data_IF_254849692781
#
_entry.id   IF_254849692781
#
_cell.length_a   1.000
_cell.length_b   1.000
_cell.length_c   1.000
_cell.angle_alpha   90.00
_cell.angle_beta   90.00
_cell.angle_gamma   90.00
#
_symmetry.space_group_name_H-M   'P 1'
#
loop_
_entity.id
_entity.type
_entity.pdbx_description
1 polymer ?
#
# COMPACT_ATOMS: atom_id res chain seq x y z
N UNK A 1 -24.43 -9.85 37.40
CA UNK A 1 -25.31 -9.49 37.94
C UNK A 1 -26.55 -10.43 38.52
N UNK A 2 -26.30 -10.65 39.35
CA UNK A 2 -27.59 -11.98 39.63
C UNK A 2 -28.97 -11.30 40.22
N UNK A 3 -29.55 -11.57 39.29
CA UNK A 3 -31.54 -11.10 39.35
C UNK A 3 -32.05 -12.27 40.95
N UNK A 4 -32.12 -11.39 41.98
CA UNK A 4 -33.12 -11.72 43.04
C UNK A 4 -34.02 -12.27 42.57
N UNK A 5 -34.46 -13.48 42.25
CA UNK A 5 -35.95 -13.91 42.24
C UNK A 5 -36.57 -13.61 43.37
N UNK A 6 -37.45 -12.76 43.60
CA UNK A 6 -38.45 -12.44 44.84
C UNK A 6 -39.14 -14.10 44.66
N UNK A 7 -38.94 -15.00 45.67
CA UNK A 7 -39.20 -16.04 45.54
C UNK A 7 -41.31 -16.18 45.69
N UNK A 8 -41.52 -16.92 45.08
CA UNK A 8 -42.97 -16.61 44.62
C UNK A 8 -44.05 -16.74 46.04
N UNK A 9 -43.04 -17.71 46.95
CA UNK A 9 -43.44 -17.28 48.46
C UNK A 9 -43.43 -16.63 49.29
N UNK A 10 -42.91 -15.41 49.07
CA UNK A 10 -42.79 -14.19 49.70
C UNK A 10 -44.61 -13.66 49.26
N UNK A 11 -44.31 -13.41 47.57
CA UNK A 11 -45.72 -13.16 47.27
C UNK A 11 -47.38 -13.64 47.54
N UNK A 12 -47.06 -15.08 48.12
CA UNK A 12 -48.12 -15.95 48.35
C UNK A 12 -48.49 -15.60 49.88
N UNK A 13 -47.25 -14.85 50.46
CA UNK A 13 -47.35 -15.17 51.64
C UNK A 13 -48.04 -13.66 52.05
N UNK A 14 -47.61 -12.12 50.96
CA UNK A 14 -48.30 -11.26 51.01
C UNK A 14 -49.91 -11.25 50.74
N UNK A 15 -50.35 -12.22 49.80
CA UNK A 15 -51.66 -12.68 49.66
C UNK A 15 -52.42 -13.15 50.39
N UNK A 16 -52.04 -13.99 50.88
CA UNK A 16 -52.35 -14.88 51.97
C UNK A 16 -52.43 -13.73 53.44
N UNK A 17 -51.94 -12.82 53.73
CA UNK A 17 -51.76 -11.58 54.27
C UNK A 17 -53.23 -10.15 54.05
N UNK A 18 -53.53 -10.50 52.66
CA UNK A 18 -54.86 -9.37 52.34
C UNK A 18 -56.01 -9.44 53.16
N UNK A 19 -56.11 -9.39 54.45
CA UNK A 19 -57.38 -9.06 55.59
C UNK A 19 -56.85 -9.11 56.78
N UNK A 20 -55.73 -9.47 57.40
CA UNK A 20 -55.99 -9.43 59.24
C UNK A 20 -54.72 -8.30 59.64
N UNK A 21 -53.87 -7.87 58.59
CA UNK A 21 -52.70 -6.48 59.33
C UNK A 21 -53.02 -5.30 58.75
N UNK A 22 -54.46 -4.89 59.62
CA UNK A 22 -54.23 -3.40 59.63
C UNK A 22 -53.40 -2.81 60.77
N UNK A 23 -52.13 -2.48 59.94
CA UNK A 23 -51.84 -1.49 60.99
C UNK A 23 -51.98 -0.20 61.52
N UNK A 24 -52.92 -0.04 62.24
CA UNK A 24 -53.77 1.39 62.57
C UNK A 24 -52.71 2.18 63.71
N UNK A 25 -52.14 3.44 62.92
CA UNK A 25 -51.18 4.33 63.45
C UNK A 25 -52.09 4.85 64.84
N UNK A 26 -51.49 4.53 66.17
CA UNK A 26 -52.60 4.98 67.16
C UNK A 26 -52.73 6.56 67.04
N UNK A 27 -52.14 7.44 66.66
CA UNK A 27 -52.13 8.51 66.43
C UNK A 27 -52.99 8.98 65.30
N UNK A 28 -53.74 8.31 64.52
CA UNK A 28 -54.77 8.12 63.43
C UNK A 28 -55.78 8.08 64.45
N UNK A 29 -56.32 7.00 65.37
CA UNK A 29 -57.57 7.02 65.86
C UNK A 29 -58.16 8.06 67.18
N UNK A 30 -56.95 8.85 67.42
CA UNK A 30 -57.07 10.00 68.78
C UNK A 30 -57.66 11.32 67.76
N UNK A 31 -57.47 11.61 66.71
CA UNK A 31 -58.22 12.95 66.14
C UNK A 31 -58.58 12.51 64.99
N UNK A 32 -60.13 12.57 65.05
CA UNK A 32 -61.10 12.98 63.90
C UNK A 32 -61.58 13.29 63.08
N UNK A 33 -60.59 13.64 62.60
CA UNK A 33 -60.26 14.65 61.13
C UNK A 33 -59.63 13.50 60.42
N UNK A 34 -60.37 13.02 60.15
CA UNK A 34 -59.90 11.68 58.83
C UNK A 34 -59.61 12.17 57.44
N UNK A 35 -60.16 13.25 57.31
CA UNK A 35 -60.41 13.69 55.81
C UNK A 35 -59.36 14.91 55.47
N UNK A 36 -58.73 15.26 56.35
CA UNK A 36 -57.37 16.30 55.87
C UNK A 36 -56.15 15.87 55.68
N UNK A 37 -55.69 14.73 56.54
CA UNK A 37 -54.40 13.99 56.05
C UNK A 37 -54.11 13.43 55.03
N UNK A 38 -54.96 12.24 54.31
CA UNK A 38 -55.06 12.03 52.84
C UNK A 38 -54.91 12.32 52.18
N UNK A 39 -55.61 14.08 51.71
CA UNK A 39 -55.53 14.41 50.52
C UNK A 39 -54.17 15.49 50.53
N UNK A 40 -53.68 15.82 51.59
CA UNK A 40 -52.02 16.26 51.92
C UNK A 40 -51.55 15.51 51.68
N UNK A 41 -51.29 14.01 52.04
CA UNK A 41 -50.62 13.08 51.40
C UNK A 41 -50.51 12.55 49.89
N UNK A 42 -51.78 12.64 48.76
CA UNK A 42 -51.74 12.75 47.59
C UNK A 42 -51.54 13.59 47.17
N UNK A 43 -51.58 14.47 47.47
CA UNK A 43 -51.38 15.85 46.74
C UNK A 43 -49.78 16.20 46.27
N UNK A 44 -48.79 16.19 47.76
CA UNK A 44 -47.47 15.90 47.93
C UNK A 44 -47.41 14.34 47.07
N UNK A 45 -47.73 13.17 46.91
CA UNK A 45 -47.42 12.59 46.07
C UNK A 45 -47.65 12.56 44.36
N UNK A 46 -48.67 13.17 44.37
CA UNK A 46 -48.87 13.88 43.00
C UNK A 46 -48.03 15.15 42.60
N UNK A 47 -47.15 15.67 43.38
CA UNK A 47 -46.59 16.86 43.21
C UNK A 47 -44.78 15.90 42.72
N UNK A 48 -44.81 15.51 44.01
CA UNK A 48 -43.22 14.67 43.43
C UNK A 48 -43.24 13.86 41.90
N UNK A 49 -44.46 12.88 42.11
CA UNK A 49 -44.48 12.19 40.53
C UNK A 49 -44.43 13.60 39.14
N UNK A 50 -44.86 15.17 39.33
CA UNK A 50 -44.95 15.64 38.81
C UNK A 50 -43.63 16.21 38.32
N UNK A 51 -43.12 16.51 39.56
CA UNK A 51 -41.39 16.69 39.67
C UNK A 51 -40.74 15.60 39.11
N UNK A 52 -40.65 14.73 39.34
CA UNK A 52 -39.85 13.14 38.57
C UNK A 52 -40.11 13.49 37.49
N UNK A 53 -41.25 13.43 36.84
CA UNK A 53 -41.56 13.84 35.02
C UNK A 53 -40.84 14.58 34.29
N UNK A 54 -40.78 15.97 35.26
CA UNK A 54 -40.14 17.16 34.71
C UNK A 54 -38.72 16.79 34.40
N UNK A 55 -37.89 15.86 35.55
CA UNK A 55 -36.49 16.20 35.81
C UNK A 55 -35.74 14.70 34.70
N UNK A 56 -37.29 13.47 34.39
CA UNK A 56 -37.05 12.72 33.70
C UNK A 56 -36.69 13.44 31.76
N UNK A 57 -37.66 14.33 31.65
CA UNK A 57 -37.67 15.44 30.37
C UNK A 57 -36.80 15.64 30.04
N UNK A 58 -36.09 16.64 31.37
CA UNK A 58 -35.02 17.32 31.22
C UNK A 58 -33.78 16.47 31.24
N UNK A 59 -33.55 15.59 31.86
CA UNK A 59 -32.57 14.68 31.70
C UNK A 59 -32.19 14.20 30.04
N UNK A 60 -33.58 13.46 29.80
CA UNK A 60 -33.57 13.04 28.19
C UNK A 60 -33.38 14.28 27.23
N UNK A 61 -33.77 15.34 27.40
CA UNK A 61 -33.38 16.56 26.76
C UNK A 61 -31.93 16.54 26.58
N UNK A 62 -31.60 16.74 27.90
CA UNK A 62 -30.23 16.97 27.56
C UNK A 62 -29.17 15.90 27.35
N UNK A 63 -29.49 14.65 27.83
CA UNK A 63 -28.78 13.35 27.03
C UNK A 63 -28.99 13.20 25.48
N UNK A 64 -30.18 13.52 25.32
CA UNK A 64 -30.12 13.65 23.60
C UNK A 64 -29.16 14.66 22.87
N UNK A 65 -29.24 15.98 23.45
CA UNK A 65 -28.60 17.04 23.16
C UNK A 65 -26.74 16.57 22.45
N UNK A 66 -26.39 15.74 24.47
CA UNK A 66 -24.90 15.95 24.05
C UNK A 66 -25.00 14.69 23.08
N UNK A 67 -25.87 13.63 23.09
CA UNK A 67 -25.32 12.49 21.84
C UNK A 67 -25.38 13.22 20.76
N UNK A 68 -26.01 14.47 19.96
CA UNK A 68 -25.74 14.79 18.86
C UNK A 68 -24.45 15.73 18.68
N UNK A 69 -24.33 16.49 19.85
CA UNK A 69 -22.80 17.21 19.83
C UNK A 69 -21.92 16.09 19.92
N UNK A 70 -21.75 15.04 20.53
CA UNK A 70 -20.87 14.18 20.18
C UNK A 70 -20.94 13.52 19.06
N UNK A 71 -22.21 13.08 18.32
CA UNK A 71 -22.37 12.73 17.21
C UNK A 71 -21.77 13.66 16.01
N UNK A 72 -21.82 14.95 15.97
CA UNK A 72 -21.71 16.28 15.19
C UNK A 72 -19.81 16.17 15.10
N UNK A 73 -19.54 15.84 16.56
CA UNK A 73 -17.81 15.99 16.79
C UNK A 73 -17.14 14.50 16.29
N UNK A 74 -17.87 13.62 16.41
CA UNK A 74 -17.28 12.96 15.67
C UNK A 74 -17.02 13.00 14.42
N UNK A 75 -18.10 13.23 13.41
CA UNK A 75 -18.27 13.21 12.25
C UNK A 75 -17.63 14.19 11.25
N UNK A 76 -17.02 15.44 12.18
CA UNK A 76 -16.31 16.34 12.33
C UNK A 76 -14.38 15.71 11.99
N UNK A 77 -14.67 14.92 13.32
CA UNK A 77 -13.29 14.16 12.80
C UNK A 77 -12.90 13.43 12.53
N UNK A 78 -13.65 12.57 11.94
CA UNK A 78 -13.72 11.54 10.29
C UNK A 78 -13.45 12.45 9.21
N UNK A 79 -14.20 13.33 9.10
CA UNK A 79 -13.83 14.40 7.89
C UNK A 79 -12.28 14.52 7.75
N UNK A 80 -11.89 15.60 8.95
CA UNK A 80 -10.33 15.94 9.07
C UNK A 80 -9.70 14.34 9.01
N UNK A 81 -9.55 13.48 9.86
CA UNK A 81 -8.91 12.25 9.06
C UNK A 81 -8.95 11.75 8.04
N UNK A 82 -10.28 11.53 7.19
CA UNK A 82 -10.21 11.58 5.70
C UNK A 82 -9.28 12.68 4.79
N UNK A 83 -9.54 13.79 5.16
CA UNK A 83 -8.47 15.15 4.36
C UNK A 83 -7.10 14.55 4.80
N UNK A 84 -6.89 14.63 6.00
CA UNK A 84 -5.72 14.06 6.68
C UNK A 84 -4.60 13.33 5.77
N UNK A 85 -5.54 11.67 5.35
CA UNK A 85 -4.86 10.87 5.00
C UNK A 85 -4.83 11.01 3.44
N UNK A 86 -6.18 11.68 2.56
CA UNK A 86 -5.66 12.19 1.18
C UNK A 86 -4.48 12.94 1.04
N UNK A 87 -3.91 14.23 1.81
CA UNK A 87 -3.07 14.84 1.97
C UNK A 87 -1.77 13.95 2.42
N UNK A 88 -1.64 13.23 3.05
CA UNK A 88 -0.79 12.42 3.41
C UNK A 88 -0.17 11.39 2.38
N UNK A 89 -1.37 10.98 1.62
CA UNK A 89 -1.40 9.79 0.25
C UNK A 89 -0.85 10.91 -0.86
N UNK A 90 -1.34 12.14 -1.31
CA UNK A 90 -1.14 12.65 -2.40
C UNK A 90 0.53 13.25 -1.98
N UNK A 91 1.42 13.90 -0.64
CA UNK A 91 2.38 14.01 -0.18
C UNK A 91 3.51 12.76 -1.06
N UNK A 92 3.31 11.72 -0.60
CA UNK A 92 4.06 10.56 -0.46
C UNK A 92 3.51 9.85 -1.99
N UNK A 93 2.60 10.00 -2.80
CA UNK A 93 2.82 9.52 -4.17
C UNK A 93 3.74 10.83 -4.87
N UNK A 94 4.03 12.14 -4.57
CA UNK A 94 4.81 13.12 -4.90
C UNK A 94 6.61 12.97 -4.82
N UNK A 95 6.23 12.82 -3.48
CA UNK A 95 7.88 12.24 -3.15
C UNK A 95 8.66 10.97 -3.79
N UNK A 96 7.29 10.07 -4.19
CA UNK A 96 7.57 8.88 -4.96
C UNK A 96 8.18 9.76 -6.44
N UNK A 97 7.26 9.94 -7.08
CA UNK A 97 7.66 10.29 -8.03
C UNK A 97 9.26 11.17 -8.60
N UNK A 98 9.30 12.17 -7.87
CA UNK A 98 10.70 12.67 -7.37
C UNK A 98 11.77 11.77 -6.99
N UNK A 99 11.69 11.15 -6.73
CA UNK A 99 12.89 10.02 -5.86
C UNK A 99 13.42 9.08 -7.40
N UNK A 100 11.95 8.43 -7.99
CA UNK A 100 12.52 7.45 -9.07
C UNK A 100 13.00 8.64 -10.28
N UNK A 101 12.26 10.10 -10.16
CA UNK A 101 13.08 11.12 -11.54
C UNK A 101 14.69 11.06 -10.64
N UNK A 102 15.51 11.76 -9.88
CA UNK A 102 16.20 11.76 -8.82
C UNK A 102 17.00 10.18 -9.29
N UNK A 103 16.72 9.27 -9.50
CA UNK A 103 16.91 7.42 -9.30
C UNK A 103 17.51 7.25 -10.77
N UNK A 104 16.69 8.07 -11.54
CA UNK A 104 16.91 7.81 -13.40
C UNK A 104 17.73 8.69 -13.83
N UNK A 105 18.10 9.55 -13.14
CA UNK A 105 19.45 10.63 -13.40
C UNK A 105 20.45 10.12 -13.09
N UNK A 106 20.68 9.68 -11.75
CA UNK A 106 21.78 9.05 -11.28
C UNK A 106 22.29 7.79 -12.29
N UNK A 107 20.97 7.34 -12.74
CA UNK A 107 21.44 5.81 -13.33
C UNK A 107 21.41 5.89 -14.76
N UNK A 108 21.28 7.31 -15.60
CA UNK A 108 21.30 7.51 -16.54
C UNK A 108 22.79 6.65 -17.34
N UNK A 109 23.48 6.87 -16.57
CA UNK A 109 25.26 6.72 -16.76
C UNK A 109 25.56 4.89 -16.26
N UNK A 110 24.82 4.78 -16.17
CA UNK A 110 25.08 3.02 -15.39
C UNK A 110 24.83 2.19 -16.59
N UNK A 111 25.41 1.10 -16.49
CA UNK A 111 25.21 0.10 -17.73
C UNK A 111 25.79 -1.26 -16.38
N UNK A 112 24.35 -2.12 -16.46
CA UNK A 112 24.21 -3.40 -15.95
C UNK A 112 24.91 -4.49 -16.93
N UNK A 113 26.01 -5.02 -16.35
CA UNK A 113 26.89 -6.04 -17.34
C UNK A 113 26.33 -7.70 -16.69
N UNK A 114 25.66 -8.33 -17.60
CA UNK A 114 25.57 -9.95 -17.02
C UNK A 114 25.94 -10.67 -17.71
N UNK A 115 26.80 -12.00 -17.30
CA UNK A 115 27.02 -13.41 -18.03
C UNK A 115 28.78 -13.16 -17.75
N UNK A 116 29.30 -12.43 -17.57
CA UNK A 116 31.02 -12.49 -16.60
C UNK A 116 31.03 -13.53 -16.06
N UNK A 117 32.14 -13.72 -16.02
CA UNK A 117 32.73 -14.69 -14.75
C UNK A 117 32.27 -14.16 -13.15
N UNK A 118 32.18 -15.00 -12.22
CA UNK A 118 32.29 -14.66 -10.83
C UNK A 118 33.78 -14.41 -10.20
N UNK A 119 34.11 -13.89 -9.27
CA UNK A 119 35.07 -13.43 -8.84
C UNK A 119 36.15 -12.98 -9.59
N UNK A 120 35.33 -11.87 -10.58
CA UNK A 120 37.03 -11.33 -11.37
C UNK A 120 37.27 -10.15 -10.56
N UNK A 121 38.62 -10.19 -10.63
CA UNK A 121 39.60 -9.29 -9.57
C UNK A 121 38.97 -7.28 -10.66
N UNK A 122 39.17 -6.55 -9.94
CA UNK A 122 38.78 -5.34 -10.19
C UNK A 122 39.51 -5.34 -12.04
N UNK A 123 40.51 -5.36 -12.06
CA UNK A 123 40.90 -5.16 -13.13
C UNK A 123 40.52 -5.37 -13.85
N UNK A 124 40.65 -7.31 -13.70
CA UNK A 124 39.98 -8.20 -14.98
C UNK A 124 38.73 -7.34 -15.21
N UNK A 125 38.02 -6.62 -14.46
CA UNK A 125 36.32 -6.30 -14.53
C UNK A 125 36.49 -5.01 -15.64
N UNK A 126 37.64 -4.43 -15.18
CA UNK A 126 38.05 -3.22 -16.27
C UNK A 126 38.39 -3.45 -17.51
N UNK A 127 39.21 -4.55 -17.58
CA UNK A 127 39.68 -5.27 -18.91
C UNK A 127 38.84 -5.70 -19.20
N UNK A 128 37.17 -6.28 -19.08
CA UNK A 128 36.21 -6.94 -19.68
C UNK A 128 35.51 -6.03 -19.92
N UNK A 129 35.57 -4.62 -19.57
CA UNK A 129 34.53 -3.72 -20.34
C UNK A 129 35.16 -2.77 -21.19
N UNK A 130 36.78 -2.52 -21.38
CA UNK A 130 37.47 -2.32 -22.15
C UNK A 130 37.32 -3.33 -23.62
N UNK A 131 37.61 -4.60 -23.37
CA UNK A 131 37.13 -5.51 -23.96
C UNK A 131 35.67 -5.81 -24.96
N UNK A 132 35.10 -5.24 -24.31
CA UNK A 132 33.56 -5.10 -24.86
C UNK A 132 33.75 -3.71 -25.67
N UNK A 133 34.28 -2.50 -25.05
CA UNK A 133 34.41 -1.42 -26.18
C UNK A 133 34.70 -1.71 -27.37
N UNK A 134 36.23 -2.61 -27.49
CA UNK A 134 36.91 -2.52 -28.32
C UNK A 134 36.07 -3.27 -29.31
N UNK A 135 35.00 -4.53 -28.72
CA UNK A 135 34.96 -5.60 -29.56
C UNK A 135 33.72 -4.45 -30.46
N UNK A 136 32.83 -3.78 -29.90
CA UNK A 136 31.64 -2.83 -30.56
C UNK A 136 32.23 -1.73 -31.04
N UNK A 137 33.58 -1.68 -31.25
CA UNK A 137 34.23 -0.56 -32.08
C UNK A 137 33.67 0.58 -31.36
N UNK A 138 33.92 0.81 -29.99
CA UNK A 138 33.66 2.21 -29.00
C UNK A 138 34.74 1.77 -28.23
N UNK A 139 36.16 3.52 -28.61
CA UNK A 139 36.69 3.35 -27.73
C UNK A 139 36.70 3.91 -26.35
N UNK A 140 37.00 2.92 -25.34
CA UNK A 140 36.65 3.37 -23.82
C UNK A 140 38.16 3.34 -23.14
N UNK A 141 38.50 4.90 -22.89
CA UNK A 141 39.83 4.58 -21.91
C UNK A 141 39.34 4.39 -21.12
N UNK A 142 40.22 4.89 -19.70
CA UNK A 142 40.25 4.62 -18.15
C UNK A 142 39.33 5.54 -17.68
N UNK A 143 39.32 6.99 -17.77
CA UNK A 143 38.83 8.24 -17.79
C UNK A 143 37.04 8.12 -17.86
N UNK A 144 36.74 7.00 -18.95
CA UNK A 144 35.63 6.82 -19.78
C UNK A 144 34.23 6.23 -18.35
N UNK A 145 35.37 5.73 -17.95
CA UNK A 145 34.74 4.61 -16.35
C UNK A 145 34.88 4.90 -15.02
N UNK A 146 33.85 5.39 -14.51
CA UNK A 146 33.95 6.21 -12.85
C UNK A 146 34.30 5.25 -12.09
N UNK A 147 33.33 4.29 -12.42
CA UNK A 147 33.65 2.95 -11.35
C UNK A 147 32.64 2.10 -11.94
N UNK A 148 33.31 0.75 -11.78
CA UNK A 148 33.46 -1.09 -12.09
C UNK A 148 33.61 -1.54 -10.66
N UNK A 149 32.28 -2.31 -10.47
CA UNK A 149 31.79 -3.33 -9.35
C UNK A 149 30.81 -4.27 -9.08
N UNK A 150 30.76 -4.96 -8.58
CA UNK A 150 29.90 -5.95 -8.52
C UNK A 150 28.46 -5.25 -7.91
N UNK A 151 27.38 -5.80 -8.17
CA UNK A 151 25.94 -5.03 -7.95
C UNK A 151 25.61 -5.09 -6.51
N UNK A 152 26.63 -5.20 -5.79
CA UNK A 152 26.39 -4.48 -4.13
C UNK A 152 27.20 -3.19 -4.65
N UNK A 153 27.84 -2.99 -5.38
CA UNK A 153 28.20 -1.31 -5.85
C UNK A 153 28.34 -0.90 -7.49
N UNK A 154 27.32 0.31 -7.36
CA UNK A 154 26.89 0.35 -9.08
C UNK A 154 28.00 0.67 -9.89
N UNK A 155 28.16 0.11 -11.14
CA UNK A 155 29.15 1.17 -12.45
C UNK A 155 28.09 2.10 -13.05
N UNK A 156 29.35 3.16 -13.25
CA UNK A 156 28.97 4.29 -14.35
C UNK A 156 30.10 4.32 -15.70
N UNK A 157 29.41 4.49 -16.98
CA UNK A 157 29.78 4.40 -17.77
C UNK A 157 29.36 5.84 -18.96
N UNK A 158 30.57 6.54 -18.70
CA UNK A 158 30.46 8.23 -19.66
C UNK A 158 29.99 8.35 -21.19
N UNK A 159 30.39 7.00 -21.52
CA UNK A 159 29.96 6.62 -23.29
C UNK A 159 28.53 5.99 -23.11
N UNK A 160 28.34 5.79 -22.29
CA UNK A 160 26.82 4.76 -22.25
C UNK A 160 25.82 4.45 -23.43
N UNK A 161 25.34 5.95 -23.91
CA UNK A 161 24.13 5.90 -25.20
C UNK A 161 25.02 5.32 -26.72
N UNK A 162 26.33 5.52 -27.03
CA UNK A 162 26.96 5.14 -27.91
C UNK A 162 27.06 3.37 -27.80
N UNK A 163 27.89 3.28 -26.50
CA UNK A 163 28.03 1.53 -26.32
C UNK A 163 26.51 1.06 -26.15
N UNK A 164 25.49 1.37 -26.01
CA UNK A 164 24.01 1.00 -26.14
C UNK A 164 23.75 0.54 -27.38
N UNK A 165 24.10 1.84 -28.29
CA UNK A 165 23.54 1.69 -29.48
C UNK A 165 24.36 0.87 -29.97
N UNK A 166 25.78 0.76 -30.25
CA UNK A 166 26.28 -0.31 -30.72
C UNK A 166 26.40 -1.39 -30.47
N UNK A 167 25.84 -2.09 -29.12
CA UNK A 167 25.44 -3.48 -28.53
C UNK A 167 24.16 -3.48 -29.65
N UNK A 168 22.99 -2.77 -29.46
CA UNK A 168 21.80 -3.12 -30.24
C UNK A 168 21.98 -3.59 -31.69
N UNK A 169 22.98 -2.65 -32.75
CA UNK A 169 23.25 -3.22 -33.69
C UNK A 169 24.39 -4.41 -33.78
N UNK A 170 25.35 -4.72 -33.10
CA UNK A 170 26.39 -5.64 -33.04
C UNK A 170 25.41 -6.83 -32.51
N UNK A 171 24.42 -7.82 -31.88
CA UNK A 171 23.56 -8.50 -31.84
C UNK A 171 23.88 -9.29 -30.22
N UNK A 172 24.43 -10.08 -30.54
CA UNK A 172 25.33 -11.29 -29.39
C UNK A 172 26.85 -11.20 -29.25
N UNK A 173 27.02 -10.85 -27.83
CA UNK A 173 28.24 -10.69 -27.41
C UNK A 173 28.15 -12.19 -26.45
N UNK A 174 29.19 -13.53 -27.23
CA UNK A 174 29.69 -14.11 -26.44
C UNK A 174 30.82 -13.82 -25.48
N UNK A 175 31.31 -14.58 -24.11
CA UNK A 175 32.06 -14.65 -23.50
C UNK A 175 33.50 -15.13 -23.92
N UNK A 176 33.44 -16.42 -24.71
CA UNK A 176 34.89 -16.73 -25.56
C UNK A 176 35.18 -15.11 -26.41
N UNK A 177 34.56 -14.66 -27.19
CA UNK A 177 35.01 -13.14 -27.56
C UNK A 177 35.52 -12.63 -27.01
N UNK A 178 35.45 -12.51 -25.49
CA UNK A 178 36.43 -11.63 -24.87
C UNK A 178 37.36 -12.04 -23.59
N UNK A 179 37.09 -13.74 -23.32
CA UNK A 179 38.13 -14.53 -22.75
C UNK A 179 38.56 -15.36 -23.02
N UNK A 180 39.47 -15.91 -23.36
CA UNK A 180 40.43 -16.87 -23.94
C UNK A 180 39.73 -18.27 -23.23
N UNK A 181 38.42 -18.25 -22.97
CA UNK A 181 37.73 -19.25 -22.37
C UNK A 181 36.60 -19.97 -23.51
N UNK A 182 36.39 -21.18 -22.92
CA UNK A 182 35.74 -22.55 -23.84
C UNK A 182 34.10 -22.26 -23.37
N UNK A 183 34.14 -21.14 -22.95
CA UNK A 183 32.29 -20.83 -22.41
C UNK A 183 31.94 -19.82 -23.27
N UNK A 184 31.15 -20.48 -23.78
CA UNK A 184 29.98 -19.87 -24.89
C UNK A 184 28.30 -19.01 -24.65
N UNK A 185 28.65 -18.78 -22.55
CA UNK A 185 27.77 -17.87 -22.40
C UNK A 185 27.69 -16.37 -22.62
N UNK A 186 26.35 -16.30 -23.24
CA UNK A 186 26.09 -15.19 -23.61
C UNK A 186 26.00 -13.73 -22.76
N UNK A 187 26.81 -12.18 -22.74
CA UNK A 187 26.63 -11.12 -22.31
C UNK A 187 25.62 -10.41 -22.88
N UNK A 188 24.84 -9.64 -21.89
CA UNK A 188 23.89 -8.90 -21.11
C UNK A 188 24.38 -7.55 -21.16
N UNK A 189 23.91 -6.62 -21.55
CA UNK A 189 24.20 -4.83 -21.31
C UNK A 189 23.08 -4.87 -21.22
N UNK A 190 22.53 -4.14 -19.89
CA UNK A 190 21.02 -3.82 -19.67
C UNK A 190 21.19 -2.44 -19.20
N UNK A 191 20.30 -1.46 -19.20
CA UNK A 191 19.83 -0.20 -18.50
C UNK A 191 19.88 -0.66 -17.11
N UNK A 192 20.35 0.29 -16.32
CA UNK A 192 19.87 0.06 -14.50
C UNK A 192 18.69 1.25 -14.41
N UNK A 193 18.09 0.57 -14.60
CA UNK A 193 16.08 1.11 -14.50
C UNK A 193 15.54 1.61 -13.03
N UNK A 194 15.18 2.31 -12.95
CA UNK A 194 15.04 2.65 -11.46
C UNK A 194 13.50 1.58 -11.22
N UNK A 195 13.33 1.34 -9.97
CA UNK A 195 12.45 0.14 -9.38
C UNK A 195 10.66 0.62 -10.03
N UNK A 196 10.21 1.36 -10.15
CA UNK A 196 9.08 1.71 -10.91
C UNK A 196 9.43 1.30 -12.49
N UNK A 197 10.63 1.86 -13.00
CA UNK A 197 10.43 1.09 -14.37
C UNK A 197 11.04 -0.21 -14.84
N UNK A 198 11.47 -0.77 -13.25
CA UNK A 198 11.82 -2.49 -13.15
C UNK A 198 10.85 -3.22 -13.22
N UNK A 199 9.81 -2.75 -12.56
CA UNK A 199 8.34 -3.55 -11.83
C UNK A 199 7.53 -3.31 -13.49
N UNK A 200 7.70 -2.06 -13.87
CA UNK A 200 6.55 -2.06 -15.25
C UNK A 200 6.74 -3.09 -16.45
N UNK A 201 8.62 -2.55 -16.53
CA UNK A 201 9.06 -4.02 -17.59
C UNK A 201 8.84 -5.50 -16.95
N UNK A 202 9.22 -5.55 -15.99
CA UNK A 202 8.43 -7.20 -15.47
C UNK A 202 6.98 -7.48 -15.98
N UNK A 203 6.35 -6.49 -15.56
CA UNK A 203 4.62 -6.67 -15.50
C UNK A 203 4.59 -6.53 -16.87
N UNK A 204 5.19 -6.06 -18.10
CA UNK A 204 5.09 -5.92 -19.32
C UNK A 204 5.80 -7.35 -20.05
N UNK A 205 7.14 -7.96 -19.60
CA UNK A 205 7.09 -9.36 -20.45
C UNK A 205 6.35 -10.55 -19.84
N UNK A 206 5.72 -10.38 -18.32
CA UNK A 206 4.59 -11.18 -18.07
C UNK A 206 3.67 -11.44 -18.65
N UNK A 207 2.91 -10.34 -19.26
CA UNK A 207 1.94 -10.28 -20.35
C UNK A 207 2.05 -10.84 -21.63
N UNK A 208 3.59 -10.44 -21.99
CA UNK A 208 3.81 -11.19 -23.10
C UNK A 208 4.18 -12.53 -23.74
N UNK A 209 4.83 -12.83 -22.12
CA UNK A 209 4.73 -14.24 -21.68
C UNK A 209 3.30 -15.37 -21.49
N UNK A 210 2.22 -14.53 -21.59
CA UNK A 210 0.83 -14.86 -20.94
C UNK A 210 -0.01 -15.66 -22.19
N UNK A 211 0.81 -14.12 -23.80
CA UNK A 211 0.13 -14.04 -24.82
C UNK A 211 -0.73 -13.06 -25.05
N UNK A 212 -0.90 -12.37 -24.08
CA UNK A 212 -2.15 -11.11 -23.62
C UNK A 212 -1.43 -10.43 -24.54
N UNK A 213 -0.29 -9.81 -24.75
CA UNK A 213 0.23 -9.06 -25.56
C UNK A 213 1.05 -9.03 -26.51
N UNK A 214 0.92 -8.61 -28.30
CA UNK A 214 1.98 -9.30 -29.02
C UNK A 214 3.42 -8.65 -28.86
N UNK A 215 3.38 -7.53 -28.38
CA UNK A 215 4.89 -6.36 -28.21
C UNK A 215 4.49 -5.18 -27.28
N UNK A 216 5.58 -4.82 -26.46
CA UNK A 216 5.69 -3.73 -26.05
C UNK A 216 6.83 -3.03 -26.42
N UNK A 217 6.84 -1.88 -26.14
CA UNK A 217 8.17 -0.31 -26.10
C UNK A 217 8.04 0.32 -25.08
N UNK A 218 9.04 -0.02 -24.38
CA UNK A 218 9.33 0.59 -23.14
C UNK A 218 9.82 2.05 -23.54
N UNK A 219 9.51 3.22 -21.93
CA UNK A 219 9.47 4.29 -22.42
C UNK A 219 10.14 4.92 -20.97
N UNK A 220 11.60 5.04 -20.77
CA UNK A 220 12.26 5.12 -19.68
C UNK A 220 12.06 7.05 -19.01
N UNK A 221 10.83 7.15 -19.02
CA UNK A 221 10.69 9.06 -18.42
C UNK A 221 10.72 8.80 -17.21
N UNK A 222 10.22 9.58 -16.41
CA UNK A 222 10.00 10.41 -15.36
C UNK A 222 9.35 9.27 -14.86
N UNK A 223 7.89 9.51 -15.28
CA UNK A 223 7.37 8.46 -15.12
C UNK A 223 6.96 7.26 -15.82
N UNK A 224 7.27 6.30 -15.79
CA UNK A 224 7.82 4.91 -16.56
C UNK A 224 6.31 4.97 -17.36
N UNK A 225 6.43 4.60 -19.05
CA UNK A 225 5.07 4.35 -19.53
C UNK A 225 5.95 2.69 -20.49
N UNK A 226 4.69 2.16 -21.12
CA UNK A 226 4.57 1.08 -21.87
C UNK A 226 3.86 1.50 -23.11
N UNK A 227 4.36 1.73 -24.25
CA UNK A 227 3.37 1.41 -25.47
C UNK A 227 3.62 -0.33 -25.82
N UNK A 228 1.44 -0.71 -25.70
CA UNK A 228 1.64 -2.38 -25.41
C UNK A 228 0.81 -2.12 -26.87
N UNK A 229 0.92 -3.73 -27.74
CA UNK A 229 0.48 -3.65 -28.76
C UNK A 229 -0.19 -4.99 -28.22
N UNK A 230 -1.84 -5.28 -28.55
CA UNK A 230 -2.80 -6.23 -28.16
C UNK A 230 -2.97 -7.09 -29.57
N UNK A 231 -3.37 -8.23 -29.41
CA UNK A 231 -3.70 -9.21 -30.65
C UNK A 231 -4.42 -8.56 -31.44
N UNK A 232 -5.15 -8.01 -31.22
CA UNK A 232 -6.65 -7.61 -31.83
C UNK A 232 -5.55 -5.98 -32.75
N UNK A 233 -4.58 -5.89 -32.96
CA UNK A 233 -3.86 -4.71 -33.61
C UNK A 233 -3.90 -3.61 -33.13
N UNK A 234 -4.40 -3.19 -31.79
CA UNK A 234 -4.39 -2.01 -31.24
C UNK A 234 -3.26 -1.67 -30.54
N UNK A 235 -3.25 -0.18 -30.26
CA UNK A 235 -1.97 0.24 -29.30
C UNK A 235 -2.24 0.95 -28.24
N UNK A 236 -1.93 1.29 -27.58
CA UNK A 236 -2.44 1.89 -26.36
C UNK A 236 -1.17 2.10 -24.90
N UNK A 237 -0.99 3.26 -24.80
CA UNK A 237 0.05 3.94 -23.68
C UNK A 237 -0.26 3.47 -22.55
N UNK A 238 0.15 3.15 -21.69
CA UNK A 238 -0.21 2.62 -20.29
C UNK A 238 1.02 3.13 -19.08
N UNK A 239 0.76 3.79 -18.15
CA UNK A 239 1.28 4.00 -17.02
C UNK A 239 1.32 2.49 -16.44
N UNK A 240 2.15 2.32 -15.21
CA UNK A 240 2.36 1.54 -14.37
C UNK A 240 0.74 1.31 -13.90
N UNK A 241 0.32 2.90 -12.83
CA UNK A 241 -1.09 2.47 -12.65
C UNK A 241 -2.23 1.63 -13.08
N UNK A 242 -2.11 2.09 -14.52
CA UNK A 242 -3.68 1.46 -15.44
C UNK A 242 -2.87 0.33 -15.78
N UNK A 243 -1.50 -0.31 -16.31
CA UNK A 243 -1.64 -1.79 -16.25
C UNK A 243 -1.68 -2.97 -15.13
N UNK A 244 -1.22 -1.91 -13.92
CA UNK A 244 -1.57 -2.85 -12.78
C UNK A 244 -3.12 -3.10 -12.43
N UNK A 245 -3.83 -2.14 -12.68
CA UNK A 245 -5.27 -1.85 -12.86
C UNK A 245 -6.02 -2.98 -13.80
N UNK A 246 -4.92 -3.16 -14.99
CA UNK A 246 -5.71 -4.25 -16.31
C UNK A 246 -5.23 -5.68 -15.29
N UNK A 247 -4.33 -5.62 -14.57
CA UNK A 247 -3.81 -7.05 -13.86
C UNK A 247 -4.72 -7.27 -12.83
N UNK A 248 -5.18 -6.50 -11.89
CA UNK A 248 -6.05 -6.62 -10.69
C UNK A 248 -7.88 -7.33 -11.92
N UNK A 249 -8.12 -6.58 -12.59
CA UNK A 249 -9.19 -6.77 -13.20
C UNK A 249 -9.50 -8.09 -13.51
N UNK A 250 -8.49 -8.91 -14.02
CA UNK A 250 -8.21 -9.94 -14.65
C UNK A 250 -8.19 -11.41 -13.86
N UNK A 251 -7.76 -11.43 -12.34
CA UNK A 251 -7.63 -12.25 -11.97
C UNK A 251 -8.70 -12.01 -11.30
N UNK A 252 -9.95 -11.20 -10.86
CA UNK A 252 -11.39 -11.04 -10.44
C UNK A 252 -12.51 -12.03 -11.81
N UNK A 253 -12.15 -11.93 -12.56
CA UNK A 253 -13.18 -12.56 -13.79
C UNK A 253 -12.90 -13.69 -14.02
N UNK A 254 -11.82 -14.49 -13.09
CA UNK A 254 -11.68 -15.69 -12.99
C UNK A 254 -11.99 -16.90 -12.05
N UNK A 255 -12.68 -15.97 -10.58
CA UNK A 255 -13.64 -16.23 -10.18
C UNK A 255 -14.67 -15.86 -9.50
N UNK A 256 -15.56 -15.60 -10.51
CA UNK A 256 -16.77 -15.24 -10.87
C UNK A 256 -17.53 -16.35 -11.61
N UNK A 257 -16.93 -17.63 -11.63
CA UNK A 257 -17.25 -18.86 -12.15
C UNK A 257 -18.55 -19.59 -11.32
N UNK A 258 -19.72 -18.80 -10.43
CA UNK A 258 -20.62 -19.93 -9.86
C UNK A 258 -21.57 -18.84 -9.92
N UNK A 259 -22.84 -19.55 -10.59
CA UNK A 259 -24.49 -19.16 -10.00
C UNK A 259 -24.78 -17.62 -10.20
N UNK A 260 -25.44 -17.92 -11.37
CA UNK A 260 -26.40 -16.59 -12.04
C UNK A 260 -27.82 -17.06 -10.92
N UNK A 261 -28.00 -16.46 -9.55
CA UNK A 261 -29.01 -16.70 -8.86
C UNK A 261 -29.37 -15.10 -8.66
N UNK A 262 -30.33 -15.09 -9.29
CA UNK A 262 -31.07 -13.50 -9.52
C UNK A 262 -31.73 -13.22 -8.63
N UNK A 263 -31.39 -11.97 -7.24
CA UNK A 263 -31.68 -11.68 -6.09
C UNK A 263 -31.95 -10.34 -6.75
N UNK A 264 -32.87 -9.79 -6.97
CA UNK A 264 -33.60 -8.18 -7.18
C UNK A 264 -33.77 -7.78 -5.70
N UNK A 265 -32.99 -7.32 -5.21
CA UNK A 265 -33.00 -5.90 -4.05
C UNK A 265 -33.26 -4.66 -4.84
N UNK A 266 -34.81 -4.33 -4.73
CA UNK A 266 -35.34 -3.25 -4.84
C UNK A 266 -34.94 -2.24 -3.46
N UNK A 267 -34.26 -1.37 -3.95
CA UNK A 267 -33.91 0.28 -3.07
C UNK A 267 -34.70 0.91 -3.09
N UNK A 268 -35.27 1.05 -1.81
CA UNK A 268 -36.39 2.23 -1.96
C UNK A 268 -35.62 3.84 -1.87
N UNK A 269 -35.63 4.68 -2.84
CA UNK A 269 -34.74 5.52 -2.53
C UNK A 269 -36.22 6.72 -2.30
N UNK A 270 -35.95 7.09 -0.95
CA UNK A 270 -36.88 8.22 -1.16
C UNK A 270 -36.40 9.57 -1.34
N UNK A 271 -36.97 10.21 -2.24
CA UNK A 271 -36.87 11.32 -2.91
C UNK A 271 -37.21 12.49 -2.23
N UNK A 272 -36.26 13.20 -1.31
CA UNK A 272 -36.49 14.49 -0.47
C UNK A 272 -36.36 15.64 -1.92
N UNK A 273 -37.84 16.17 -2.25
CA UNK A 273 -37.87 17.00 -2.93
C UNK A 273 -37.91 18.57 -2.05
N UNK A 274 -36.62 19.02 -2.06
CA UNK A 274 -36.16 20.38 -1.57
C UNK A 274 -36.91 21.52 -2.96
N UNK A 275 -38.06 21.95 -2.91
CA UNK A 275 -38.34 23.32 -3.13
C UNK A 275 -36.77 24.26 -3.20
N UNK A 276 -36.50 24.89 -4.85
CA UNK A 276 -35.80 25.92 -4.82
C UNK A 276 -36.81 26.75 -5.30
N UNK A 277 -36.92 27.47 -4.09
CA UNK A 277 -37.12 29.31 -4.67
C UNK A 277 -36.30 30.32 -4.63
N UNK A 278 -35.86 31.48 -4.80
CA UNK A 278 -35.49 32.52 -5.16
C UNK A 278 -33.56 32.65 -4.39
N UNK A 279 -33.00 33.44 -5.51
CA UNK A 279 -32.21 34.14 -5.06
C UNK A 279 -30.59 34.25 -6.10
N UNK A 280 -30.98 34.84 -7.20
CA UNK A 280 -29.73 35.57 -7.81
C UNK A 280 -28.64 36.61 -7.52
N UNK A 281 -27.72 36.15 -6.83
CA UNK A 281 -26.90 37.21 -6.73
C UNK A 281 -25.33 37.07 -7.01
N UNK A 282 -25.03 37.48 -8.09
CA UNK A 282 -23.87 37.77 -8.81
C UNK A 282 -22.61 38.70 -8.17
N UNK A 283 -21.51 37.88 -7.33
CA UNK A 283 -20.51 39.22 -7.10
C UNK A 283 -19.05 38.08 -8.00
N UNK A 284 -18.50 39.11 -8.94
CA UNK A 284 -17.33 39.00 -9.22
C UNK A 284 -16.10 39.20 -8.20
N UNK A 285 -14.91 38.81 -8.44
CA UNK A 285 -13.80 38.78 -7.51
C UNK A 285 -13.18 38.34 -7.24
N UNK A 286 -11.84 38.49 -7.88
CA UNK A 286 -10.71 37.88 -8.19
C UNK A 286 -10.06 37.42 -6.50
N UNK A 287 -8.86 36.29 -7.14
CA UNK A 287 -8.36 35.37 -5.77
C UNK A 287 -7.81 35.92 -5.04
N UNK A 288 -7.95 36.78 -3.75
CA UNK A 288 -6.40 37.01 -3.12
C UNK A 288 -6.12 35.79 -2.19
N UNK A 289 -4.70 35.22 -2.58
CA UNK A 289 -4.33 34.30 -1.60
C UNK A 289 -4.15 34.58 0.09
N UNK A 290 -5.16 34.67 0.99
CA UNK A 290 -4.90 34.92 1.93
C UNK A 290 -4.19 33.83 2.88
N UNK A 291 -3.28 33.16 3.71
CA UNK A 291 -2.63 32.85 4.25
C UNK A 291 -3.31 32.53 6.26
N UNK A 292 -4.41 31.62 5.68
CA UNK A 292 -5.37 31.90 7.36
C UNK A 292 -4.56 31.08 8.39
N UNK A 293 -3.88 31.81 9.24
CA UNK A 293 -3.27 31.29 10.05
C UNK A 293 -4.39 30.28 11.00
N UNK A 294 -4.16 29.27 11.59
CA UNK A 294 -4.66 28.60 12.50
C UNK A 294 -5.04 29.31 13.87
N UNK A 295 -6.20 28.72 14.63
CA UNK A 295 -6.68 29.67 16.03
C UNK A 295 -5.64 29.07 17.04
N UNK A 296 -4.89 29.86 17.81
CA UNK A 296 -4.30 29.79 19.22
C UNK A 296 -4.96 29.74 20.12
N UNK A 297 -5.67 28.15 20.29
CA UNK A 297 -6.03 27.84 21.62
C UNK A 297 -6.04 26.20 21.72
N UNK A 298 -4.70 25.76 21.25
CA UNK A 298 -4.65 24.26 21.72
C UNK A 298 -2.65 24.60 22.16
N UNK A 299 -2.69 24.33 23.49
CA UNK A 299 -1.36 24.13 24.26
C UNK A 299 -0.69 22.82 23.13
N UNK A 300 0.29 22.99 22.79
CA UNK A 300 0.82 21.70 22.62
C UNK A 300 1.98 21.20 23.57
N UNK A 301 1.46 19.87 23.86
CA UNK A 301 1.84 18.52 24.78
C UNK A 301 3.58 18.27 23.69
N UNK A 302 4.67 18.69 24.53
CA UNK A 302 5.86 18.17 23.94
C UNK A 302 5.90 17.34 23.00
N UNK A 303 6.37 17.65 21.59
CA UNK A 303 6.64 16.14 21.20
C UNK A 303 7.94 15.96 21.11
N UNK A 304 8.37 15.25 21.86
CA UNK A 304 9.51 14.16 22.21
C UNK A 304 9.85 12.94 22.13
N UNK A 305 8.94 12.11 21.59
CA UNK A 305 9.40 10.72 21.31
C UNK A 305 8.04 9.93 20.30
N UNK A 306 7.66 10.78 19.36
CA UNK A 306 6.11 10.14 18.44
C UNK A 306 7.14 9.95 17.40
N UNK A 307 8.24 10.32 17.06
CA UNK A 307 8.91 10.18 15.55
C UNK A 307 9.89 8.82 15.22
N UNK A 308 9.89 8.12 16.54
CA UNK A 308 10.99 7.16 16.54
C UNK A 308 10.23 6.00 15.59
N UNK A 309 9.08 5.60 15.97
CA UNK A 309 8.16 4.31 15.35
C UNK A 309 8.29 4.89 13.97
N UNK A 310 8.09 5.55 13.21
CA UNK A 310 7.13 5.84 11.95
C UNK A 310 9.14 6.09 10.98
N UNK A 311 10.24 6.08 11.56
CA UNK A 311 11.15 5.62 11.05
C UNK A 311 12.12 4.80 11.07
N UNK A 312 11.70 3.73 12.17
CA UNK A 312 11.73 2.25 12.10
C UNK A 312 11.21 1.58 11.35
N UNK A 313 9.53 1.67 10.77
CA UNK A 313 8.70 1.22 9.92
C UNK A 313 9.13 1.46 8.87
N UNK A 314 9.61 3.01 8.18
CA UNK A 314 9.85 3.70 7.02
C UNK A 314 11.16 2.17 6.87
N UNK A 315 12.31 2.24 7.48
CA UNK A 315 13.31 1.39 7.18
C UNK A 315 13.10 -0.08 7.24
N UNK A 316 12.12 -0.58 8.13
CA UNK A 316 11.59 -1.94 7.73
C UNK A 316 10.99 -2.15 6.59
N UNK A 317 9.82 -1.27 6.07
CA UNK A 317 9.64 -1.40 4.55
C UNK A 317 10.06 -1.49 3.43
N UNK A 318 11.36 -0.48 3.50
CA UNK A 318 12.27 -0.49 2.08
C UNK A 318 13.21 -1.57 2.56
N UNK A 319 13.72 -2.21 3.62
CA UNK A 319 14.06 -3.64 3.66
C UNK A 319 13.10 -4.79 3.45
N UNK A 320 12.20 -4.47 3.44
CA UNK A 320 11.15 -5.89 2.78
C UNK A 320 10.98 -5.81 1.36
N UNK A 321 10.68 -4.98 1.04
CA UNK A 321 10.36 -4.31 -0.65
C UNK A 321 11.63 -4.56 -1.48
N UNK A 322 13.07 -4.62 -0.57
CA UNK A 322 14.60 -5.27 -1.40
C UNK A 322 14.59 -6.78 -1.57
N UNK A 323 13.64 -7.57 -0.34
CA UNK A 323 13.73 -9.00 -0.29
C UNK A 323 12.43 -9.67 -1.00
N UNK A 324 11.45 -8.88 -1.91
CA UNK A 324 10.67 -9.53 -1.99
C UNK A 324 10.53 -9.55 -3.64
N UNK A 325 11.76 -9.23 -4.39
CA UNK A 325 11.79 -10.06 -5.92
C UNK A 325 12.74 -10.95 -6.33
N UNK A 326 12.45 -11.70 -6.63
CA UNK A 326 13.29 -12.85 -7.42
C UNK A 326 13.59 -12.53 -8.69
N UNK A 327 14.56 -12.20 -8.95
CA UNK A 327 15.48 -11.51 -10.87
C UNK A 327 14.65 -12.55 -11.26
N UNK A 328 14.05 -12.62 -12.05
CA UNK A 328 13.69 -13.38 -13.53
C UNK A 328 15.22 -13.73 -14.32
N UNK A 329 15.65 -15.16 -13.81
CA UNK A 329 16.10 -15.64 -14.57
C UNK A 329 15.89 -16.00 -16.27
N UNK A 330 16.90 -15.38 -16.59
CA UNK A 330 16.30 -14.87 -18.17
C UNK A 330 16.16 -16.35 -18.53
N UNK A 331 15.36 -16.47 -19.63
CA UNK A 331 14.68 -17.53 -20.79
C UNK A 331 15.50 -18.34 -22.15
N UNK A 332 16.44 -18.77 -21.41
CA UNK A 332 17.09 -19.22 -22.31
C UNK A 332 16.64 -19.74 -23.91
N UNK A 333 16.42 -18.77 -25.00
CA UNK A 333 15.57 -18.90 -26.06
C UNK A 333 16.09 -20.52 -26.56
N UNK A 334 14.75 -21.51 -26.64
CA UNK A 334 15.23 -22.85 -26.67
C UNK A 334 14.91 -23.04 -28.72
N UNK A 335 15.94 -23.35 -28.90
CA UNK A 335 16.16 -23.82 -30.11
C UNK A 335 16.00 -24.98 -30.37
N UNK A 336 15.04 -25.43 -30.80
CA UNK A 336 14.22 -26.78 -31.11
C UNK A 336 15.44 -27.52 -32.32
N UNK A 337 16.77 -28.39 -31.80
CA UNK A 337 16.82 -29.11 -32.17
C UNK A 337 16.90 -30.20 -31.57
N UNK A 338 16.62 -31.76 -32.16
CA UNK A 338 16.36 -32.85 -32.15
C UNK A 338 17.49 -33.46 -31.85
N UNK A 339 17.85 -33.82 -30.75
CA UNK A 339 18.55 -35.13 -30.62
C UNK A 339 18.47 -35.66 -29.04
N UNK A 340 18.36 -36.97 -29.22
CA UNK A 340 17.92 -37.89 -28.19
C UNK A 340 19.67 -38.02 -27.97
N UNK A 341 20.71 -37.87 -26.21
CA UNK A 341 21.03 -39.16 -25.96
C UNK A 341 21.33 -38.92 -24.36
N UNK A 342 21.34 -40.06 -23.88
CA UNK A 342 21.63 -40.00 -22.21
C UNK A 342 22.62 -39.92 -21.99
N UNK A 343 22.76 -39.79 -20.69
CA UNK A 343 23.89 -40.45 -20.01
C UNK A 343 23.80 -39.23 -18.52
N UNK A 344 23.67 -39.92 -17.04
CA UNK A 344 24.13 -41.03 -16.13
C UNK A 344 25.41 -40.03 -15.07
N UNK A 345 24.44 -39.75 -13.94
CA UNK A 345 25.34 -39.55 -12.37
C UNK A 345 26.23 -39.94 -12.20
N UNK A 346 27.61 -38.83 -11.65
CA UNK A 346 28.39 -39.29 -10.43
C UNK A 346 28.26 -37.98 -9.59
N UNK A 347 28.25 -38.42 -8.43
CA UNK A 347 28.30 -37.92 -7.10
C UNK A 347 29.94 -37.86 -6.51
N UNK A 348 30.79 -36.85 -6.15
CA UNK A 348 31.95 -37.42 -5.50
C UNK A 348 32.39 -36.08 -4.22
N UNK A 349 31.57 -36.93 -2.95
CA UNK A 349 32.55 -35.71 -2.44
C UNK A 349 34.04 -35.59 -1.68
N UNK A 350 34.46 -34.68 -0.86
CA UNK A 350 35.82 -33.82 -0.97
C UNK A 350 36.91 -34.61 0.35
N UNK A 351 38.18 -34.45 -0.98
CA UNK A 351 38.83 -34.83 0.44
C UNK A 351 40.12 -34.06 0.29
N UNK A 352 40.80 -33.97 1.53
CA UNK A 352 41.41 -32.45 2.85
C UNK A 352 43.19 -32.81 1.70
N UNK A 353 43.79 -31.52 1.88
CA UNK A 353 44.34 -31.05 1.22
C UNK A 353 45.80 -32.61 1.60
N UNK A 354 46.84 -31.97 1.13
CA UNK A 354 48.50 -31.85 1.88
C UNK A 354 49.26 -30.65 1.22
N UNK A 355 50.03 -29.58 1.57
CA UNK A 355 50.98 -28.85 0.91
C UNK A 355 52.15 -29.86 0.43
N UNK A 356 53.06 -29.44 -0.60
CA UNK A 356 54.31 -29.63 -0.18
C UNK A 356 54.90 -28.39 -1.32
N UNK A 357 55.60 -27.49 -0.96
CA UNK A 357 56.92 -26.33 -1.52
C UNK A 357 57.80 -27.28 -2.10
N UNK A 358 58.33 -27.19 -3.44
CA UNK A 358 59.27 -27.65 -3.70
C UNK A 358 59.94 -26.83 -4.99
N UNK A 359 60.73 -25.87 -4.92
CA UNK A 359 61.76 -24.96 -6.12
C UNK A 359 62.64 -25.90 -6.41
N UNK A 360 63.00 -25.07 -7.95
CA UNK A 360 63.38 -25.83 -9.32
C UNK A 360 64.65 -26.52 -9.33
N UNK A 361 65.04 -27.16 -10.05
CA UNK A 361 65.21 -26.12 -11.94
C UNK A 361 64.61 -26.29 -12.82
#
# INVERSE_FOLDING_TARGET
TKNCDITESILDTIIKSKGVITFQCQSCLSNGATNSCENEVSSKLSQLESSIKQLSKIISEDIISQLNEIKAEVACSMEKSKATEQFVTSKFQHLQMENNSLRKQLNRNHILIYGLGQNLSVNELYNAVFSIGKLLNVEIGHNDVNLCAYIHQKKSIFKRDLLMKQYFAYGEIKRSQLCETDIHSRIYLNDNLTPLASKLNYFCRKLLKEGKINKFRFFNKDLPEAKIYFPNGDSKLLSFEKLNLMFKSNDASVISGENHDTLSNKSDTQTVVVDKNTGEMTVAGEPVLRSLSPPTNCKPDNPSNADKPLKAQFRQWIAFEQRAMPMPVCPQRRQTSSLKRQFLTIWSNPRKGTVSCGQPP
#
